data_IF_178277441427
#
_entry.id   IF_178277441427
#
_cell.length_a   1.000
_cell.length_b   1.000
_cell.length_c   1.000
_cell.angle_alpha   90.00
_cell.angle_beta   90.00
_cell.angle_gamma   90.00
#
_symmetry.space_group_name_H-M   'P 1'
#
loop_
_entity.id
_entity.type
_entity.pdbx_description
1 polymer ?
#
# COMPACT_ATOMS: atom_id res chain seq x y z
N UNK A 1 22.36 41.70 -25.23
CA UNK A 1 20.49 41.48 -26.14
C UNK A 1 20.77 39.75 -26.64
N UNK A 2 22.00 39.45 -27.44
CA UNK A 2 21.62 38.36 -28.15
C UNK A 2 22.57 37.02 -27.56
N UNK A 3 23.51 37.34 -26.02
CA UNK A 3 23.89 36.13 -25.35
C UNK A 3 22.57 35.73 -24.19
N UNK A 4 21.55 37.23 -23.86
CA UNK A 4 20.78 36.52 -23.26
C UNK A 4 19.49 35.36 -23.70
N UNK A 5 19.29 35.62 -24.69
CA UNK A 5 18.40 34.63 -25.18
C UNK A 5 19.31 33.48 -25.53
N UNK A 6 20.57 33.27 -25.38
CA UNK A 6 21.50 31.86 -25.88
C UNK A 6 21.11 31.43 -24.07
N UNK A 7 21.56 32.19 -23.51
CA UNK A 7 21.57 31.34 -22.24
C UNK A 7 20.54 30.91 -21.61
N UNK A 8 18.86 31.58 -21.80
CA UNK A 8 17.83 31.14 -21.99
C UNK A 8 17.61 30.17 -22.24
N UNK A 9 17.74 29.61 -23.61
CA UNK A 9 17.62 28.42 -24.56
C UNK A 9 18.33 26.99 -23.62
N UNK A 10 19.12 27.67 -22.98
CA UNK A 10 20.13 26.58 -22.38
C UNK A 10 19.73 26.36 -20.93
N UNK A 11 19.09 27.25 -20.38
CA UNK A 11 18.18 26.90 -19.20
C UNK A 11 17.03 26.37 -19.64
N UNK A 12 16.07 26.64 -20.51
CA UNK A 12 14.77 25.82 -20.60
C UNK A 12 15.51 24.46 -21.24
N UNK A 13 16.03 23.71 -21.94
CA UNK A 13 16.73 22.41 -22.02
C UNK A 13 16.91 21.97 -20.84
N UNK A 14 17.53 22.57 -19.97
CA UNK A 14 18.29 21.54 -18.91
C UNK A 14 17.08 21.60 -17.94
N UNK A 15 16.21 22.64 -17.90
CA UNK A 15 14.85 22.34 -17.15
C UNK A 15 13.87 21.32 -17.38
N UNK A 16 13.76 21.03 -18.50
CA UNK A 16 13.10 20.24 -19.52
C UNK A 16 13.74 18.95 -19.31
N UNK A 17 15.07 18.57 -19.52
CA UNK A 17 16.04 17.73 -19.34
C UNK A 17 15.58 16.73 -17.75
N UNK A 18 15.83 18.01 -17.33
CA UNK A 18 15.70 17.66 -15.37
C UNK A 18 14.00 17.16 -15.25
N UNK A 19 13.29 17.78 -15.79
CA UNK A 19 12.00 17.15 -15.70
C UNK A 19 11.67 15.70 -15.45
N UNK A 20 12.22 15.73 -17.15
CA UNK A 20 11.97 14.20 -17.69
C UNK A 20 12.87 13.34 -17.19
N UNK A 21 14.01 13.65 -16.25
CA UNK A 21 14.88 12.47 -15.41
C UNK A 21 13.94 12.28 -14.22
N UNK A 22 13.21 13.49 -13.51
CA UNK A 22 12.28 12.97 -12.25
C UNK A 22 11.09 12.03 -12.80
N UNK A 23 10.46 12.23 -13.45
CA UNK A 23 9.45 11.27 -14.31
C UNK A 23 10.05 10.11 -14.19
N UNK A 24 11.15 9.74 -15.23
CA UNK A 24 11.60 8.87 -15.63
C UNK A 24 12.23 7.69 -14.16
N UNK A 25 12.53 8.54 -12.86
CA UNK A 25 12.96 8.19 -11.35
C UNK A 25 11.24 8.30 -10.55
N UNK A 26 11.35 8.42 -10.70
CA UNK A 26 9.69 8.71 -10.21
C UNK A 26 8.67 7.12 -10.43
N UNK A 27 8.26 7.24 -11.76
CA UNK A 27 8.04 5.61 -12.77
C UNK A 27 9.07 3.92 -12.14
N UNK A 28 10.04 4.57 -12.11
CA UNK A 28 11.23 3.21 -11.83
C UNK A 28 10.62 3.04 -10.19
N UNK A 29 10.70 4.04 -9.29
CA UNK A 29 10.42 4.08 -8.14
C UNK A 29 9.22 3.63 -7.73
N UNK A 30 7.72 3.83 -8.89
CA UNK A 30 6.53 3.14 -8.66
C UNK A 30 6.57 1.79 -8.74
N UNK A 31 7.16 1.56 -9.87
CA UNK A 31 7.79 -0.02 -10.46
C UNK A 31 8.26 -0.36 -9.43
N UNK A 32 9.75 -0.15 -8.85
CA UNK A 32 9.93 -0.73 -7.79
C UNK A 32 9.50 -0.97 -6.83
N UNK A 33 8.31 -0.02 -6.31
CA UNK A 33 7.39 -0.44 -5.43
C UNK A 33 6.47 -1.64 -5.36
N UNK A 34 5.93 -1.68 -6.68
CA UNK A 34 5.05 -2.51 -7.06
C UNK A 34 5.73 -4.18 -6.89
N UNK A 35 7.14 -4.40 -7.24
CA UNK A 35 7.68 -5.49 -7.18
C UNK A 35 8.08 -5.89 -5.85
N UNK A 36 8.80 -4.66 -4.71
CA UNK A 36 9.02 -5.27 -3.71
C UNK A 36 8.10 -5.29 -2.63
N UNK A 37 6.83 -5.05 -2.83
CA UNK A 37 5.63 -4.87 -1.99
C UNK A 37 5.96 -6.94 -1.53
N UNK A 38 5.78 -7.01 -1.14
CA UNK A 38 5.83 -8.71 -0.42
C UNK A 38 4.19 -8.65 -0.12
N UNK A 39 3.96 -9.48 -1.50
CA UNK A 39 2.28 -9.78 -1.49
C UNK A 39 2.21 -11.48 -0.55
N UNK A 40 2.40 -11.21 0.94
CA UNK A 40 1.97 -11.98 1.76
C UNK A 40 0.94 -12.09 1.63
N UNK A 41 0.08 -13.29 1.21
CA UNK A 41 -1.38 -13.57 2.05
C UNK A 41 -1.27 -14.25 3.22
N UNK A 42 -1.70 -13.85 3.99
CA UNK A 42 -2.22 -14.04 5.52
C UNK A 42 -4.14 -14.50 5.26
N UNK A 43 -3.98 -15.49 5.93
CA UNK A 43 -5.19 -16.05 6.23
C UNK A 43 -6.39 -14.51 6.87
N UNK A 44 -7.77 -14.66 6.23
CA UNK A 44 -8.91 -14.13 6.42
C UNK A 44 -9.20 -13.75 7.44
N UNK A 45 -9.12 -15.36 8.51
CA UNK A 45 -9.60 -15.37 9.48
C UNK A 45 -8.95 -14.70 10.84
N UNK A 46 -7.67 -14.04 10.18
CA UNK A 46 -7.01 -13.22 11.24
C UNK A 46 -7.83 -11.71 11.30
N UNK A 47 -8.56 -11.36 10.45
CA UNK A 47 -8.94 -10.15 10.16
C UNK A 47 -8.03 -8.86 10.23
N UNK A 48 -6.92 -9.00 9.73
CA UNK A 48 -6.12 -8.08 9.59
C UNK A 48 -6.50 -7.08 8.94
N UNK A 49 -5.99 -5.75 8.94
CA UNK A 49 -6.24 -4.31 8.03
C UNK A 49 -5.02 -4.59 7.00
N UNK A 50 -4.95 -3.90 6.31
CA UNK A 50 -4.26 -3.71 4.84
C UNK A 50 -2.53 -3.33 5.90
N UNK A 51 -2.88 -2.42 6.30
CA UNK A 51 -1.72 -1.77 7.31
C UNK A 51 -0.53 -2.38 8.10
N UNK A 52 -1.96 -3.72 8.71
CA UNK A 52 -1.50 -4.58 9.98
C UNK A 52 -1.00 -5.76 9.38
N UNK A 53 -1.58 -5.78 7.83
CA UNK A 53 -0.77 -6.93 6.75
C UNK A 53 0.55 -6.93 6.82
N UNK A 54 0.47 -5.39 6.25
CA UNK A 54 1.88 -4.90 5.68
C UNK A 54 3.15 -5.54 7.03
N UNK A 55 2.47 -4.72 8.06
CA UNK A 55 3.69 -4.61 9.22
C UNK A 55 4.23 -6.12 9.59
N UNK A 56 2.97 -7.04 9.32
CA UNK A 56 3.87 -8.21 10.08
C UNK A 56 4.60 -8.83 9.34
N UNK A 57 4.05 -8.81 7.31
CA UNK A 57 5.17 -9.10 6.05
C UNK A 57 6.33 -8.44 6.52
N UNK A 58 6.53 -7.63 6.87
CA UNK A 58 7.58 -6.37 7.38
C UNK A 58 8.58 -7.50 8.19
N UNK A 59 8.21 -7.80 9.34
CA UNK A 59 8.17 -8.43 10.79
C UNK A 59 8.65 -10.22 9.93
N UNK A 60 8.08 -10.91 9.63
CA UNK A 60 7.90 -11.92 8.75
C UNK A 60 9.40 -12.08 8.24
N UNK A 61 9.46 -11.11 7.68
CA UNK A 61 9.98 -11.04 5.74
C UNK A 61 11.70 -10.52 6.48
N UNK A 62 11.48 -10.47 7.68
CA UNK A 62 13.24 -10.05 8.47
C UNK A 62 14.22 -11.05 9.03
N UNK A 63 15.85 -10.55 8.62
CA UNK A 63 16.33 -12.37 8.98
C UNK A 63 15.83 -12.02 10.90
N UNK A 64 16.03 -13.57 11.07
CA UNK A 64 15.53 -13.76 12.62
C UNK A 64 14.33 -13.35 13.07
N UNK A 65 13.71 -12.42 12.52
CA UNK A 65 12.06 -12.03 13.25
C UNK A 65 12.17 -10.88 13.48
N UNK A 66 13.04 -10.10 13.36
CA UNK A 66 13.41 -8.45 13.98
C UNK A 66 13.23 -7.54 13.26
N UNK A 67 12.93 -6.33 13.24
CA UNK A 67 12.93 -5.06 12.57
C UNK A 67 13.11 -4.12 13.90
N UNK A 68 13.61 -2.94 13.10
CA UNK A 68 14.16 -2.06 14.23
C UNK A 68 12.71 -0.78 14.23
N UNK A 69 12.38 -0.46 15.33
CA UNK A 69 11.00 1.05 15.41
C UNK A 69 11.43 1.91 13.76
N UNK A 70 12.84 2.64 13.93
CA UNK A 70 13.11 3.39 13.05
C UNK A 70 12.44 2.61 11.24
N UNK A 71 12.93 1.59 11.11
CA UNK A 71 12.68 0.72 9.86
C UNK A 71 11.43 0.57 9.93
N UNK A 72 10.53 0.12 10.68
CA UNK A 72 9.07 -0.08 10.81
C UNK A 72 8.22 1.54 10.51
N UNK A 73 8.75 2.45 11.16
CA UNK A 73 7.85 3.63 10.85
C UNK A 73 8.24 4.25 9.60
N UNK A 74 9.66 3.99 8.67
CA UNK A 74 9.96 4.35 7.23
C UNK A 74 9.31 3.66 6.67
N UNK A 75 8.61 2.31 7.04
CA UNK A 75 8.01 1.43 6.06
C UNK A 75 6.27 1.77 5.61
N UNK A 76 6.28 2.07 6.94
CA UNK A 76 4.96 2.48 7.27
C UNK A 76 4.61 3.87 6.79
N UNK A 77 5.07 4.81 6.62
CA UNK A 77 4.98 5.87 6.07
C UNK A 77 5.18 6.30 4.79
N UNK A 78 5.73 4.91 3.96
CA UNK A 78 6.27 4.99 2.58
C UNK A 78 4.52 3.84 1.81
N UNK A 79 4.31 3.24 2.88
CA UNK A 79 3.07 2.15 2.50
C UNK A 79 1.65 2.53 2.93
N UNK A 80 1.98 3.55 3.90
CA UNK A 80 0.39 3.87 4.21
C UNK A 80 0.21 5.33 4.08
N UNK A 81 0.42 6.20 2.77
CA UNK A 81 0.63 7.64 2.59
C UNK A 81 -0.19 8.40 3.78
N UNK A 82 -0.61 7.90 5.12
CA UNK A 82 -1.09 8.66 6.26
C UNK A 82 0.31 8.88 7.10
N UNK A 83 -0.02 10.42 7.40
CA UNK A 83 1.01 11.29 8.29
C UNK A 83 1.46 10.46 9.61
N UNK A 84 2.89 10.71 10.13
CA UNK A 84 3.72 10.57 10.94
C UNK A 84 2.74 10.45 12.07
N UNK A 85 1.46 10.72 12.67
CA UNK A 85 0.58 10.56 13.52
C UNK A 85 -0.11 9.02 14.06
N UNK A 86 -0.07 8.23 13.22
CA UNK A 86 -0.95 6.82 13.70
C UNK A 86 0.34 6.34 14.18
N UNK A 87 0.36 6.20 15.36
CA UNK A 87 1.53 5.58 15.89
C UNK A 87 1.68 4.08 15.98
N UNK A 88 2.93 3.82 15.36
CA UNK A 88 2.78 2.30 15.32
C UNK A 88 2.83 1.48 16.73
N UNK A 89 2.79 1.61 17.72
CA UNK A 89 2.76 1.04 18.38
C UNK A 89 1.22 1.09 18.87
N UNK A 90 0.09 1.67 18.34
CA UNK A 90 -1.52 1.49 18.34
C UNK A 90 -1.36 0.15 17.32
N UNK A 91 -1.20 0.32 16.34
CA UNK A 91 -1.23 -0.99 15.26
C UNK A 91 -0.37 -2.55 16.26
N UNK A 92 0.81 -2.21 16.10
CA UNK A 92 1.52 -3.46 17.04
C UNK A 92 0.65 -3.95 18.16
N UNK A 93 0.18 -3.01 18.85
CA UNK A 93 -1.42 -3.52 19.84
C UNK A 93 -2.01 -4.42 19.31
N UNK A 94 -2.82 -3.34 18.41
CA UNK A 94 -3.43 -4.50 17.58
C UNK A 94 -3.75 -5.52 16.93
N UNK A 95 -2.17 -5.47 16.05
CA UNK A 95 -1.94 -6.80 15.81
C UNK A 95 -1.30 -7.87 16.86
N UNK A 96 -1.20 -7.56 18.00
CA UNK A 96 -1.09 -8.74 19.04
C UNK A 96 -2.39 -9.04 19.48
N UNK A 97 -3.16 -8.20 20.09
CA UNK A 97 -4.85 -8.26 20.42
C UNK A 97 -5.44 -9.44 19.21
N UNK A 98 -5.36 -9.48 17.95
CA UNK A 98 -6.57 -10.26 17.08
C UNK A 98 -4.67 -11.76 17.07
N UNK A 99 -3.71 -11.42 16.94
CA UNK A 99 -3.30 -12.90 16.72
C UNK A 99 -2.62 -13.62 17.99
N UNK A 100 -3.59 -12.97 19.00
CA UNK A 100 -3.38 -13.96 20.29
C UNK A 100 -3.98 -14.68 20.17
N UNK A 101 -5.11 -15.28 19.51
CA UNK A 101 -6.11 -16.30 19.34
C UNK A 101 -5.28 -17.59 18.71
N UNK A 102 -4.18 -17.19 17.83
CA UNK A 102 -3.60 -17.83 17.28
C UNK A 102 -2.08 -18.40 17.88
N UNK A 103 -1.94 -17.69 19.15
CA UNK A 103 -0.57 -18.14 19.56
C UNK A 103 0.50 -17.48 19.15
N UNK A 104 0.48 -16.41 18.25
CA UNK A 104 1.37 -15.55 17.51
C UNK A 104 1.45 -14.34 18.61
N UNK A 105 2.91 -14.52 18.86
CA UNK A 105 3.95 -13.69 19.60
C UNK A 105 4.57 -12.14 19.14
N UNK A 106 4.80 -11.50 19.37
CA UNK A 106 4.91 -10.47 18.91
C UNK A 106 5.72 -9.84 20.30
N UNK A 107 6.80 -9.97 20.29
CA UNK A 107 8.35 -9.22 21.75
C UNK A 107 8.44 -7.96 21.42
N UNK A 108 8.20 -7.35 22.10
CA UNK A 108 9.16 -5.71 21.77
C UNK A 108 10.49 -5.38 22.87
N UNK A 109 11.84 -5.22 22.06
CA UNK A 109 12.65 -4.59 23.01
C UNK A 109 12.65 -3.40 22.64
N UNK A 110 12.81 -2.61 23.99
CA UNK A 110 12.34 -1.28 24.66
C UNK A 110 13.78 -0.92 24.15
N UNK A 111 13.73 0.75 22.94
CA UNK A 111 14.46 1.11 22.13
C UNK A 111 15.12 0.76 20.89
N UNK A 112 14.82 -0.68 20.71
CA UNK A 112 15.28 -1.13 19.85
C UNK A 112 13.87 -1.48 18.28
N UNK A 113 13.30 -2.16 18.59
CA UNK A 113 12.32 -2.34 17.69
C UNK A 113 11.22 -3.90 18.81
N UNK A 114 10.54 -4.54 17.55
CA UNK A 114 10.06 -5.49 17.52
C UNK A 114 10.55 -6.79 17.43
N UNK A 115 10.23 -8.25 17.40
CA UNK A 115 10.46 -9.34 16.99
C UNK A 115 9.28 -10.12 17.37
N UNK A 116 9.19 -11.25 15.93
CA UNK A 116 8.66 -12.79 15.86
C UNK A 116 9.39 -13.56 16.69
N UNK A 117 8.59 -14.24 17.78
CA UNK A 117 9.69 -15.17 17.86
C UNK A 117 9.45 -16.19 17.42
N UNK A 118 10.45 -17.50 17.47
CA UNK A 118 10.63 -18.61 16.27
C UNK A 118 9.23 -19.44 16.19
N UNK A 119 8.66 -19.77 17.18
CA UNK A 119 7.35 -20.52 17.45
C UNK A 119 6.56 -19.50 16.14
N UNK A 120 6.12 -18.29 16.29
CA UNK A 120 5.13 -17.62 15.79
C UNK A 120 5.48 -17.68 14.53
N UNK A 121 7.05 -17.64 14.29
CA UNK A 121 7.32 -17.52 12.45
C UNK A 121 7.09 -19.23 12.27
N UNK A 122 6.96 -19.83 12.97
CA UNK A 122 6.48 -21.39 11.87
C UNK A 122 5.19 -20.98 12.05
N UNK A 123 4.08 -21.35 12.94
CA UNK A 123 3.29 -20.88 12.65
C UNK A 123 2.49 -20.09 11.48
N UNK A 124 3.33 -18.78 11.44
CA UNK A 124 2.62 -17.96 10.29
C UNK A 124 3.32 -18.73 9.02
N UNK A 125 4.66 -19.35 8.40
CA UNK A 125 5.18 -19.89 7.90
C UNK A 125 4.01 -21.10 7.17
N UNK A 126 3.73 -21.88 8.06
CA UNK A 126 2.61 -23.09 8.35
C UNK A 126 1.29 -22.45 7.61
N UNK A 127 0.71 -21.36 7.98
CA UNK A 127 -0.50 -20.55 7.54
C UNK A 127 -0.48 -20.26 6.35
N UNK A 128 0.70 -19.31 5.98
CA UNK A 128 0.88 -19.47 4.27
C UNK A 128 1.12 -20.42 3.11
N UNK A 129 1.50 -21.45 3.76
CA UNK A 129 1.90 -22.70 2.98
C UNK A 129 0.46 -23.20 2.88
N UNK A 130 -0.19 -23.21 3.60
CA UNK A 130 -1.73 -23.63 3.37
C UNK A 130 -2.90 -22.50 2.55
N UNK A 131 -2.58 -21.09 2.76
CA UNK A 131 -3.46 -20.50 1.27
C UNK A 131 -2.64 -20.10 0.18
N UNK A 132 -1.41 -20.66 0.28
CA UNK A 132 -1.15 -21.27 -0.90
C UNK A 132 -1.69 -22.60 -1.78
N UNK A 133 -1.77 -23.51 -0.95
CA UNK A 133 -1.79 -24.62 -1.51
C UNK A 133 -3.37 -24.59 -1.78
N UNK A 134 -4.10 -24.06 -0.87
CA UNK A 134 -5.66 -23.71 -1.27
C UNK A 134 -5.81 -23.08 -2.62
N UNK A 135 -4.92 -22.40 -2.89
CA UNK A 135 -5.33 -21.38 -4.47
C UNK A 135 -5.21 -22.02 -5.89
N UNK A 136 -5.49 -23.58 -5.79
CA UNK A 136 -5.39 -23.96 -6.63
C UNK A 136 -6.59 -24.06 -7.75
N UNK A 137 -7.90 -23.73 -7.07
CA UNK A 137 -8.71 -23.52 -7.71
C UNK A 137 -8.80 -22.22 -8.03
N UNK A 138 -8.14 -21.06 -8.16
CA UNK A 138 -8.45 -19.61 -8.85
C UNK A 138 -8.41 -19.38 -10.11
N UNK A 139 -9.20 -19.64 -11.17
CA UNK A 139 -9.02 -19.54 -12.98
C UNK A 139 -8.02 -18.07 -13.07
N UNK A 140 -6.62 -18.43 -13.43
CA UNK A 140 -6.09 -17.31 -13.33
C UNK A 140 -6.25 -15.99 -14.52
N UNK A 141 -7.09 -15.30 -14.06
CA UNK A 141 -7.62 -14.24 -14.47
C UNK A 141 -7.11 -13.07 -15.40
N UNK A 142 -6.02 -13.38 -15.62
CA UNK A 142 -4.95 -12.76 -16.47
C UNK A 142 -5.39 -12.74 -17.41
N UNK A 143 -6.61 -13.64 -17.86
CA UNK A 143 -6.81 -13.15 -19.79
C UNK A 143 -6.45 -11.99 -19.83
N UNK A 144 -6.11 -11.31 -20.58
CA UNK A 144 -5.87 -10.38 -20.90
C UNK A 144 -7.30 -9.83 -21.93
N UNK A 145 -8.10 -8.66 -21.02
CA UNK A 145 -8.94 -7.96 -21.68
C UNK A 145 -8.23 -7.25 -23.12
N UNK A 146 -8.57 -8.46 -24.21
CA UNK A 146 -8.41 -8.74 -25.42
C UNK A 146 -9.55 -7.10 -26.13
N UNK A 147 -9.05 -5.75 -25.79
CA UNK A 147 -9.60 -4.62 -26.36
C UNK A 147 -10.16 -4.81 -27.73
N UNK A 148 -11.05 -5.56 -28.24
CA UNK A 148 -10.66 -6.06 -29.62
C UNK A 148 -12.41 -5.23 -30.54
N UNK A 149 -13.35 -4.97 -29.19
CA UNK A 149 -14.71 -4.74 -29.08
C UNK A 149 -15.09 -3.23 -28.46
N UNK A 150 -14.34 -2.34 -28.67
CA UNK A 150 -14.99 -0.72 -28.51
C UNK A 150 -15.50 0.09 -29.79
N UNK A 151 -16.09 -0.97 -30.82
CA UNK A 151 -16.26 -0.70 -32.12
C UNK A 151 -18.25 -1.16 -32.22
N UNK A 152 -18.61 -0.92 -31.01
CA UNK A 152 -20.29 -1.27 -31.43
C UNK A 152 -20.96 -0.73 -30.23
N UNK A 153 -20.88 0.55 -29.74
CA UNK A 153 -22.18 1.62 -28.92
C UNK A 153 -21.56 3.11 -29.06
N UNK A 154 -22.23 3.63 -30.21
CA UNK A 154 -23.89 3.75 -30.63
C UNK A 154 -24.34 5.00 -30.00
N UNK A 155 -23.87 5.96 -30.87
CA UNK A 155 -24.53 7.48 -30.83
C UNK A 155 -25.92 7.27 -29.89
N UNK A 156 -25.75 7.88 -29.14
CA UNK A 156 -27.66 7.92 -28.51
C UNK A 156 -26.89 9.61 -27.36
N UNK A 157 -27.22 10.75 -27.70
CA UNK A 157 -27.89 11.67 -28.05
C UNK A 157 -29.08 12.24 -27.04
N UNK A 158 -28.90 13.07 -25.97
CA UNK A 158 -29.78 13.67 -25.56
C UNK A 158 -30.73 13.31 -24.40
N UNK A 159 -30.47 14.57 -23.29
CA UNK A 159 -31.13 14.97 -22.40
C UNK A 159 -32.32 14.43 -21.33
N UNK A 160 -31.85 14.72 -19.91
CA UNK A 160 -32.68 14.81 -19.28
C UNK A 160 -31.83 15.77 -17.85
N UNK A 161 -32.28 17.36 -18.03
CA UNK A 161 -33.26 18.46 -16.60
C UNK A 161 -33.14 17.20 -15.75
N UNK A 162 -32.32 18.45 -14.81
CA UNK A 162 -33.15 19.62 -14.31
C UNK A 162 -33.61 19.01 -12.60
N UNK A 163 -33.01 18.99 -11.39
CA UNK A 163 -33.69 18.76 -10.63
C UNK A 163 -32.92 19.37 -9.42
N UNK A 164 -33.06 20.54 -8.97
CA UNK A 164 -32.74 21.13 -7.57
C UNK A 164 -33.66 21.20 -6.65
N UNK A 165 -33.59 20.24 -5.38
CA UNK A 165 -34.23 20.44 -4.38
C UNK A 165 -33.51 20.61 -3.29
N UNK A 166 -33.90 22.12 -2.63
CA UNK A 166 -33.17 22.38 -1.41
C UNK A 166 -34.21 21.36 0.07
N UNK A 167 -33.65 21.62 1.10
CA UNK A 167 -34.31 21.17 2.37
C UNK A 167 -33.00 20.03 3.05
N UNK A 168 -32.96 20.16 4.40
CA UNK A 168 -33.43 21.08 5.76
C UNK A 168 -31.89 21.19 6.56
N UNK A 169 -32.45 22.99 7.02
CA UNK A 169 -31.84 22.91 8.07
C UNK A 169 -32.51 22.32 9.49
N UNK A 170 -31.68 21.94 10.52
CA UNK A 170 -32.69 21.82 11.86
C UNK A 170 -31.62 22.24 12.81
N UNK A 171 -31.20 23.51 13.28
CA UNK A 171 -31.96 23.40 14.81
C UNK A 171 -32.02 22.17 16.30
N UNK A 172 -30.81 23.20 16.52
CA UNK A 172 -30.52 23.61 17.84
C UNK A 172 -31.11 22.89 19.12
N UNK A 173 -29.99 22.49 19.87
CA UNK A 173 -30.38 21.31 21.27
C UNK A 173 -30.23 22.24 22.52
N UNK A 174 -31.03 23.12 23.05
CA UNK A 174 -30.99 23.58 24.04
C UNK A 174 -29.59 23.02 25.53
#
# INVERSE_FOLDING_TARGET
>A
MKMDNELYLITEKREAELLTRIDTLEERLRQMKLVLMPRLLFPLDWQLNRSERDILAMLYASPNGFRSNAMLETSFEMFSGISKHAGLGTRIYNIRKKLRRFNIVIQTRNCEGYFLTRQSVEIIRMALAREVAGSDDIPNNNRAMDCRDCRRIGRGRMLLSGGRMLLSAGERIS
#
